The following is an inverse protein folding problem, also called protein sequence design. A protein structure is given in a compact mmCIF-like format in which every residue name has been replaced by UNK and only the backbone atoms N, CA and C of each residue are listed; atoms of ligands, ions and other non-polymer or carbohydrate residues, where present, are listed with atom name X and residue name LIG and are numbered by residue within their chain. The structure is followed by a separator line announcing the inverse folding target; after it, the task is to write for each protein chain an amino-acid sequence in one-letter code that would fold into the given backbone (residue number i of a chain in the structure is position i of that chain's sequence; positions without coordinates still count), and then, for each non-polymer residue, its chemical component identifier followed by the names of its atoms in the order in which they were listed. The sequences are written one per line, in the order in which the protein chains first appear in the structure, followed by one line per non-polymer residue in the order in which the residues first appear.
data_IF_065313788222
#
_entry.id   IF_065313788222
#
_cell.length_a   1.000
_cell.length_b   1.000
_cell.length_c   1.000
_cell.angle_alpha   90.00
_cell.angle_beta   90.00
_cell.angle_gamma   90.00
#
_symmetry.space_group_name_H-M   'P 1'
#
loop_
_entity.id
_entity.type
_entity.pdbx_description
1 polymer ?
#
# COMPACT_ATOMS: atom_id res chain seq x y z
N UNK A 1 -5.11 3.12 22.46
CA UNK A 1 -5.24 3.98 21.94
C UNK A 1 -4.19 3.41 20.71
N UNK A 2 -5.00 3.08 19.17
CA UNK A 2 -4.34 2.28 18.62
C UNK A 2 -5.05 3.28 17.36
N UNK A 3 -5.34 3.79 17.21
CA UNK A 3 -6.46 4.27 16.49
C UNK A 3 -6.41 4.76 14.91
N UNK A 4 -4.27 5.09 15.00
CA UNK A 4 -3.93 5.83 13.82
C UNK A 4 -3.63 4.80 12.36
N UNK A 5 -2.85 3.28 12.90
CA UNK A 5 -2.34 2.36 11.79
C UNK A 5 -3.55 1.93 11.71
N UNK A 6 -4.52 1.12 12.64
CA UNK A 6 -5.69 0.80 11.88
C UNK A 6 -6.52 1.30 10.52
N UNK A 7 -6.39 2.88 10.93
CA UNK A 7 -7.35 3.53 9.99
C UNK A 7 -6.24 3.62 8.62
N UNK A 8 -5.17 3.58 8.64
CA UNK A 8 -4.38 4.05 8.15
C UNK A 8 -4.13 2.53 6.95
N UNK A 9 -3.78 2.06 7.42
CA UNK A 9 -3.72 0.33 6.98
C UNK A 9 -5.26 0.43 6.08
N UNK A 10 -6.77 0.85 6.45
CA UNK A 10 -7.40 0.26 6.11
C UNK A 10 -7.91 1.54 4.37
N UNK A 11 -7.04 2.46 4.83
CA UNK A 11 -7.50 3.46 3.56
C UNK A 11 -6.19 3.48 2.49
N UNK A 12 -5.46 2.36 3.02
CA UNK A 12 -4.26 1.82 2.49
C UNK A 12 -4.76 0.75 1.05
N UNK A 13 -5.59 -0.33 2.02
CA UNK A 13 -6.23 -1.50 1.77
C UNK A 13 -7.16 -0.81 0.25
N UNK A 14 -8.09 -0.01 0.79
CA UNK A 14 -9.33 0.86 -0.42
C UNK A 14 -8.45 1.47 -1.34
N UNK A 15 -7.31 1.89 -1.64
CA UNK A 15 -6.38 2.66 -2.44
C UNK A 15 -5.96 1.63 -3.31
N UNK A 16 -5.49 0.15 -2.92
CA UNK A 16 -4.87 -1.07 -3.70
C UNK A 16 -5.98 -1.68 -3.99
N UNK A 17 -7.12 -1.50 -3.44
CA UNK A 17 -8.24 -2.19 -3.89
C UNK A 17 -8.41 -1.65 -5.16
N UNK A 18 -8.91 -0.28 -5.67
CA UNK A 18 -9.22 0.08 -6.77
C UNK A 18 -7.98 0.30 -7.88
N UNK A 19 -6.67 0.62 -7.53
CA UNK A 19 -5.83 0.35 -8.12
C UNK A 19 -5.42 -0.93 -8.96
N UNK A 20 -5.83 -2.47 -8.14
CA UNK A 20 -5.74 -3.69 -8.60
C UNK A 20 -6.64 -4.18 -8.88
N UNK A 21 -8.18 -3.16 -9.27
CA UNK A 21 -9.25 -3.63 -9.63
C UNK A 21 -9.83 -5.14 -8.57
N UNK A 22 -9.79 -5.11 -7.09
CA UNK A 22 -10.17 -5.95 -6.81
C UNK A 22 -11.74 -5.90 -6.61
N UNK A 23 -12.35 -7.27 -6.41
CA UNK A 23 -13.99 -6.97 -6.13
C UNK A 23 -14.58 -6.53 -4.51
N UNK A 24 -15.43 -5.95 -4.39
CA UNK A 24 -15.79 -5.96 -3.05
C UNK A 24 -16.28 -6.74 -2.38
N UNK A 25 -15.94 -7.23 -0.92
CA UNK A 25 -14.85 -6.69 -0.25
C UNK A 25 -14.00 -7.41 -0.52
N UNK A 26 -12.71 -6.03 -0.29
CA UNK A 26 -11.33 -6.83 -0.89
C UNK A 26 -10.72 -7.52 0.38
N UNK A 27 -9.59 -8.60 0.00
CA UNK A 27 -9.18 -9.10 1.46
C UNK A 27 -8.88 -8.68 2.35
N UNK A 28 -8.78 -8.78 3.45
CA UNK A 28 -7.90 -7.68 4.58
C UNK A 28 -6.83 -7.87 4.33
N UNK A 29 -5.90 -8.96 4.20
CA UNK A 29 -4.31 -9.21 3.98
C UNK A 29 -4.29 -9.95 2.35
N UNK A 30 -3.92 -9.12 1.95
CA UNK A 30 -3.05 -9.85 0.70
C UNK A 30 -2.00 -8.97 0.50
N UNK A 31 -1.18 -9.82 -0.33
CA UNK A 31 -0.16 -9.70 -0.64
C UNK A 31 0.41 -9.82 -2.35
N UNK A 32 1.32 -8.91 -2.21
CA UNK A 32 1.28 -9.06 -4.27
C UNK A 32 1.65 -10.43 -5.16
N UNK A 33 2.04 -11.38 -4.28
CA UNK A 33 2.49 -12.98 -4.48
C UNK A 33 1.33 -13.64 -4.63
N UNK A 34 0.35 -13.34 -4.24
CA UNK A 34 -1.23 -13.79 -4.23
C UNK A 34 -2.50 -13.07 -4.68
N UNK A 35 -2.04 -11.69 -5.00
CA UNK A 35 -2.93 -11.02 -5.76
C UNK A 35 -2.42 -10.82 -7.47
N UNK A 36 -2.93 -12.20 -8.59
CA UNK A 36 -2.26 -11.83 -9.96
C UNK A 36 -2.86 -10.71 -10.50
N UNK A 37 -2.96 -9.96 -10.47
CA UNK A 37 -3.41 -8.01 -10.44
C UNK A 37 -1.97 -7.41 -10.39
N UNK A 38 -1.33 -7.53 -9.15
CA UNK A 38 -0.46 -7.34 -8.37
C UNK A 38 0.96 -7.70 -9.46
N UNK A 39 0.95 -7.34 -10.67
CA UNK A 39 2.02 -7.17 -11.14
C UNK A 39 3.02 -6.40 -11.17
N UNK A 40 4.58 -6.27 -12.14
CA UNK A 40 5.33 -5.31 -12.00
C UNK A 40 4.93 -4.04 -12.14
N UNK A 41 3.94 -3.84 -13.37
CA UNK A 41 3.40 -2.71 -13.51
C UNK A 41 2.85 -2.28 -12.82
N UNK A 42 1.53 -2.66 -11.96
CA UNK A 42 0.72 -2.65 -11.04
C UNK A 42 1.10 -1.91 -9.54
N UNK A 43 2.79 -2.39 -9.32
CA UNK A 43 3.15 -2.25 -8.17
C UNK A 43 4.13 -1.12 -8.66
N UNK A 44 4.26 -0.30 -9.64
CA UNK A 44 4.92 1.13 -10.05
C UNK A 44 4.07 2.14 -9.62
N UNK A 45 3.09 1.83 -10.34
CA UNK A 45 1.46 2.45 -10.20
C UNK A 45 0.67 2.59 -9.33
N UNK A 46 0.74 1.35 -8.11
CA UNK A 46 0.50 1.79 -6.18
C UNK A 46 1.55 2.48 -5.49
N UNK A 47 3.12 2.45 -5.83
CA UNK A 47 4.11 3.14 -5.31
C UNK A 47 3.73 4.85 -5.69
N UNK A 48 3.50 5.23 -6.92
CA UNK A 48 3.29 6.66 -7.18
C UNK A 48 2.01 7.18 -6.83
N UNK A 49 0.60 6.43 -6.59
CA UNK A 49 -0.10 6.67 -5.79
C UNK A 49 -0.37 7.06 -4.43
N UNK A 50 0.64 5.76 -3.90
CA UNK A 50 1.08 6.51 -2.35
C UNK A 50 1.57 7.50 -2.31
N UNK A 51 3.05 7.45 -3.32
CA UNK A 51 3.66 8.49 -2.87
C UNK A 51 3.10 10.42 -3.70
N UNK A 52 2.11 10.48 -4.33
CA UNK A 52 1.43 11.73 -4.53
C UNK A 52 -0.07 11.58 -3.38
N UNK A 53 -0.21 10.62 -3.01
CA UNK A 53 -1.85 10.52 -2.09
C UNK A 53 -1.18 11.04 -0.72
N UNK A 54 0.14 10.79 -0.40
CA UNK A 54 0.84 11.44 1.17
C UNK A 54 1.97 11.83 0.77
N UNK A 55 2.40 12.12 -0.14
CA UNK A 55 3.52 13.61 -0.29
C UNK A 55 4.70 12.53 -0.16
N UNK A 56 5.01 11.82 0.21
CA UNK A 56 6.60 11.13 0.70
C UNK A 56 6.98 10.35 -1.01
N UNK A 57 7.88 10.36 -0.82
CA UNK A 57 9.18 9.27 -1.81
C UNK A 57 9.67 8.29 -0.93
N UNK A 58 9.58 7.26 -1.88
CA UNK A 58 10.13 5.66 -1.56
C UNK A 58 11.43 5.35 -2.38
N UNK A 59 12.42 5.04 -1.88
CA UNK A 59 13.68 4.38 -2.65
C UNK A 59 13.24 3.29 -3.08
N UNK A 60 14.56 2.97 -4.38
CA UNK A 60 13.88 2.13 -5.07
C UNK A 60 14.30 0.51 -4.17
N UNK A 61 14.72 0.65 -3.20
CA UNK A 61 15.24 -0.39 -1.87
C UNK A 61 14.41 -0.88 -1.09
N UNK A 62 13.19 0.59 -1.05
CA UNK A 62 11.69 0.42 -0.21
C UNK A 62 10.65 -0.44 -1.13
N UNK A 63 10.89 -0.38 -2.38
CA UNK A 63 9.60 -0.56 -3.48
C UNK A 63 9.58 -2.15 -3.28
N UNK A 64 10.56 -3.25 -2.92
CA UNK A 64 10.48 -4.31 -2.59
C UNK A 64 9.56 -4.60 -1.56
N UNK A 65 9.52 -3.63 -0.50
CA UNK A 65 9.05 -3.88 0.66
C UNK A 65 7.53 -3.89 0.95
N UNK A 66 7.16 -2.68 -0.38
CA UNK A 66 5.97 -2.87 -0.24
C UNK A 66 5.18 -3.56 -1.29
N UNK A 67 4.47 -4.79 0.08
CA UNK A 67 4.49 -6.19 -0.95
C UNK A 67 2.61 -6.01 -0.41
N UNK A 68 2.31 -5.36 0.91
CA UNK A 68 1.02 -5.69 1.35
C UNK A 68 0.34 -4.27 2.11
N UNK A 69 -0.57 -4.34 2.95
CA UNK A 69 -1.40 -3.06 3.36
C UNK A 69 -0.30 -2.61 4.61
N UNK A 70 -0.28 -3.81 5.22
CA UNK A 70 0.16 -3.44 6.94
C UNK A 70 1.95 -2.92 6.33
N UNK A 71 2.71 -3.57 5.42
CA UNK A 71 3.84 -3.05 4.73
C UNK A 71 4.15 -1.52 4.81
N UNK A 72 3.17 -1.25 3.80
CA UNK A 72 2.89 0.04 3.21
C UNK A 72 2.64 1.26 4.54
N UNK A 73 1.50 0.40 5.51
CA UNK A 73 1.21 1.20 6.19
C UNK A 73 2.12 1.56 7.37
N UNK A 74 2.86 0.89 7.27
CA UNK A 74 4.49 1.09 8.31
C UNK A 74 5.65 1.78 7.69
N UNK A 75 5.86 1.54 6.16
CA UNK A 75 6.59 2.25 5.60
C UNK A 75 6.02 4.01 5.42
N UNK A 76 4.82 4.04 5.03
CA UNK A 76 4.20 5.53 5.40
C UNK A 76 4.62 6.14 6.44
N UNK A 77 4.25 5.23 7.82
CA UNK A 77 3.94 5.65 9.33
C UNK A 77 5.85 6.69 9.10
N UNK A 78 6.61 5.58 8.94
CA UNK A 78 7.76 6.11 8.71
C UNK A 78 8.25 6.94 8.55
N UNK A 79 8.27 7.22 7.17
CA UNK A 79 7.90 8.93 6.27
C UNK A 79 7.46 9.78 6.97
N UNK A 80 6.35 9.70 7.17
CA UNK A 80 5.31 10.53 7.93
C UNK A 80 5.81 11.08 9.19
N UNK A 81 6.91 10.03 10.36
CA UNK A 81 7.40 10.42 11.31
C UNK A 81 8.43 11.47 11.03
N UNK A 82 9.42 11.36 10.14
CA UNK A 82 10.26 11.84 9.81
C UNK A 82 10.18 13.63 9.48
#
# INVERSE_FOLDING_TARGET
MTSGAESLEGEIRDLLAMILKLPPPPPADFVRGSVPQWDSLKHMEVIFALEDRYGVRFDESEFAALISPMAIAKALHNHLAA
#
